data_IF_823581026965
#
_entry.id   IF_823581026965
#
_cell.length_a   1.000
_cell.length_b   1.000
_cell.length_c   1.000
_cell.angle_alpha   90.00
_cell.angle_beta   90.00
_cell.angle_gamma   90.00
#
_symmetry.space_group_name_H-M   'P 1'
#
loop_
_entity.id
_entity.type
_entity.pdbx_description
1 polymer ?
#
# COMPACT_ATOMS: atom_id res chain seq x y z
N UNK A 1 14.42 -25.15 14.86
CA UNK A 1 13.36 -24.28 14.52
C UNK A 1 12.75 -23.47 15.44
N UNK A 2 12.15 -24.56 16.46
CA UNK A 2 11.54 -23.62 17.47
C UNK A 2 12.75 -22.69 18.36
N UNK A 3 13.94 -23.11 18.43
CA UNK A 3 14.94 -22.22 19.28
C UNK A 3 15.33 -20.70 18.52
N UNK A 4 15.00 -20.50 16.94
CA UNK A 4 15.22 -19.35 16.34
C UNK A 4 13.66 -18.69 16.67
N UNK A 5 12.81 -19.26 16.70
CA UNK A 5 11.24 -18.49 16.94
C UNK A 5 11.52 -17.87 18.36
N UNK A 6 12.21 -18.98 18.99
CA UNK A 6 12.22 -18.36 21.09
C UNK A 6 13.11 -17.30 20.86
N UNK A 7 14.29 -17.44 20.33
CA UNK A 7 15.43 -16.75 20.33
C UNK A 7 15.63 -14.79 19.10
N UNK A 8 14.22 -15.29 18.58
CA UNK A 8 13.94 -13.75 17.84
C UNK A 8 12.57 -13.46 18.09
N UNK A 9 12.01 -14.13 18.88
CA UNK A 9 11.14 -13.60 19.74
C UNK A 9 10.81 -11.47 19.87
N UNK A 10 9.87 -10.92 19.02
CA UNK A 10 10.38 -9.05 18.82
C UNK A 10 10.12 -9.03 20.26
N UNK A 11 9.17 -9.51 21.41
CA UNK A 11 8.77 -9.48 22.40
C UNK A 11 9.90 -9.51 23.66
N UNK A 12 10.56 -10.45 23.09
CA UNK A 12 10.88 -11.18 24.02
C UNK A 12 12.96 -11.55 24.25
N UNK A 13 13.48 -10.57 24.55
CA UNK A 13 14.72 -10.56 24.53
C UNK A 13 15.71 -11.36 25.71
N UNK A 14 16.36 -12.19 25.03
CA UNK A 14 17.26 -13.29 25.86
C UNK A 14 18.59 -12.54 26.16
N UNK A 15 18.96 -12.57 26.83
CA UNK A 15 20.30 -12.51 27.32
C UNK A 15 21.65 -13.21 26.54
N UNK A 16 22.85 -13.50 26.22
CA UNK A 16 23.98 -14.28 26.04
C UNK A 16 23.62 -15.72 26.93
N UNK A 17 23.45 -15.13 28.21
CA UNK A 17 23.69 -16.39 29.32
C UNK A 17 22.13 -16.77 29.22
N UNK A 18 21.14 -16.45 29.06
CA UNK A 18 19.56 -17.02 29.20
C UNK A 18 19.66 -18.05 27.86
N UNK A 19 19.92 -17.13 26.88
CA UNK A 19 20.40 -18.42 25.94
C UNK A 19 21.32 -19.40 26.05
N UNK A 20 22.00 -19.29 26.50
CA UNK A 20 23.06 -20.52 26.92
C UNK A 20 21.92 -21.70 27.85
N UNK A 21 21.75 -20.89 29.10
CA UNK A 21 20.97 -21.84 29.91
C UNK A 21 20.02 -22.39 29.64
N UNK A 22 18.94 -22.01 28.60
CA UNK A 22 17.82 -22.56 28.02
C UNK A 22 18.14 -23.91 26.73
N UNK A 23 19.46 -24.06 25.91
CA UNK A 23 19.67 -24.62 25.32
C UNK A 23 20.52 -25.79 26.55
N UNK A 24 21.30 -25.50 27.20
CA UNK A 24 22.14 -26.65 28.15
C UNK A 24 20.55 -26.98 29.06
N UNK A 25 19.98 -25.95 29.66
CA UNK A 25 18.61 -27.07 30.33
C UNK A 25 17.76 -28.11 28.90
N UNK A 26 17.98 -28.00 27.97
CA UNK A 26 17.38 -28.71 26.49
C UNK A 26 17.73 -30.06 26.73
N UNK A 27 19.57 -29.69 26.53
CA UNK A 27 20.41 -30.78 26.61
C UNK A 27 20.03 -31.97 27.58
N UNK A 28 20.20 -31.36 28.75
CA UNK A 28 19.89 -31.97 30.02
C UNK A 28 18.67 -32.82 30.13
N UNK A 29 17.50 -32.28 29.92
CA UNK A 29 16.56 -32.82 29.25
C UNK A 29 16.14 -34.47 28.20
N UNK A 30 17.65 -34.13 27.53
CA UNK A 30 17.61 -35.49 26.66
C UNK A 30 16.74 -35.19 25.33
N UNK A 31 16.61 -33.63 25.57
CA UNK A 31 16.33 -33.13 23.96
C UNK A 31 17.50 -33.30 22.83
N UNK A 32 17.04 -34.37 21.41
CA UNK A 32 17.89 -34.23 20.44
C UNK A 32 18.46 -33.09 19.96
N UNK A 33 19.08 -33.03 18.97
CA UNK A 33 19.32 -31.91 17.94
C UNK A 33 19.35 -30.65 18.59
N UNK A 34 19.44 -30.57 20.12
CA UNK A 34 19.83 -28.91 20.52
C UNK A 34 21.24 -28.08 19.85
N UNK A 35 20.65 -26.95 18.89
CA UNK A 35 21.97 -26.36 18.38
C UNK A 35 22.45 -25.54 19.15
N UNK A 36 23.96 -25.15 18.78
CA UNK A 36 25.10 -24.53 19.38
C UNK A 36 24.54 -22.99 19.08
N UNK A 37 25.00 -21.92 19.95
CA UNK A 37 24.47 -20.74 20.06
C UNK A 37 25.43 -19.98 18.90
N UNK A 38 26.78 -20.96 18.17
CA UNK A 38 27.16 -20.66 16.72
C UNK A 38 25.94 -20.92 15.92
N UNK A 39 25.68 -21.71 15.99
CA UNK A 39 24.52 -22.53 15.00
C UNK A 39 23.26 -21.46 14.78
N UNK A 40 22.78 -20.91 16.12
CA UNK A 40 21.70 -19.95 16.01
C UNK A 40 22.40 -18.52 15.42
N UNK A 41 23.29 -18.40 15.74
CA UNK A 41 24.04 -16.93 15.33
C UNK A 41 24.23 -17.25 13.54
N UNK A 42 24.71 -18.53 13.31
CA UNK A 42 25.00 -18.33 12.11
C UNK A 42 23.60 -18.76 10.86
N UNK A 43 23.27 -19.13 11.27
CA UNK A 43 21.66 -18.98 11.11
C UNK A 43 21.11 -17.57 10.96
N UNK A 44 20.56 -16.81 12.09
CA UNK A 44 20.55 -15.58 11.87
C UNK A 44 21.08 -14.62 10.88
N UNK A 45 22.10 -14.92 11.03
CA UNK A 45 23.23 -14.00 9.73
C UNK A 45 22.63 -14.75 7.84
N UNK A 46 22.81 -15.90 7.94
CA UNK A 46 22.30 -16.35 6.83
C UNK A 46 21.01 -15.95 6.41
N UNK A 47 19.88 -15.53 7.11
CA UNK A 47 18.78 -15.40 7.23
C UNK A 47 18.37 -13.53 6.34
N UNK A 48 19.56 -13.07 7.91
CA UNK A 48 19.89 -11.41 7.66
C UNK A 48 19.98 -10.97 5.91
N UNK A 49 21.05 -11.94 5.62
CA UNK A 49 22.26 -11.69 4.27
C UNK A 49 20.75 -11.80 3.20
N UNK A 50 19.79 -12.94 3.25
CA UNK A 50 18.46 -13.63 2.16
C UNK A 50 17.43 -12.18 2.15
N UNK A 51 16.94 -11.71 3.37
CA UNK A 51 16.17 -11.07 3.39
C UNK A 51 16.19 -9.53 3.29
N UNK A 52 17.74 -9.43 4.00
CA UNK A 52 18.39 -7.86 3.97
C UNK A 52 18.01 -7.11 5.26
N UNK A 53 18.55 -6.41 5.60
CA UNK A 53 17.87 -5.31 6.99
C UNK A 53 16.77 -4.41 6.23
N UNK A 54 15.62 -3.90 6.68
CA UNK A 54 14.92 -2.94 6.70
C UNK A 54 15.55 -1.42 7.07
N UNK A 55 16.44 -1.87 7.71
CA UNK A 55 16.84 -0.94 8.47
C UNK A 55 18.23 0.30 7.72
N UNK A 56 17.86 1.71 7.29
CA UNK A 56 18.29 2.28 6.43
C UNK A 56 19.36 3.56 7.77
N UNK A 57 20.64 3.69 7.44
CA UNK A 57 21.58 4.99 7.76
C UNK A 57 20.98 6.14 7.10
N UNK A 58 20.36 7.35 7.62
CA UNK A 58 20.54 8.60 7.36
C UNK A 58 21.19 9.69 7.59
N UNK A 59 21.72 10.55 7.00
CA UNK A 59 22.44 11.88 7.34
C UNK A 59 21.76 12.63 7.05
N UNK A 60 21.11 13.70 8.03
CA UNK A 60 20.94 14.77 7.74
C UNK A 60 22.10 16.07 7.56
N UNK A 61 21.14 17.41 6.70
CA UNK A 61 22.33 18.49 5.88
C UNK A 61 22.55 19.16 7.25
N UNK A 62 22.33 18.79 8.68
CA UNK A 62 22.97 19.12 10.11
C UNK A 62 23.74 18.48 10.30
N UNK A 63 24.39 17.45 9.97
CA UNK A 63 25.41 16.72 10.12
C UNK A 63 24.95 15.14 11.48
N UNK A 64 23.48 15.13 11.81
CA UNK A 64 22.89 14.22 12.12
C UNK A 64 23.18 12.97 11.96
N UNK A 65 22.92 11.92 12.56
CA UNK A 65 22.83 10.40 11.56
C UNK A 65 21.75 9.83 12.57
N UNK A 66 20.90 9.22 12.17
CA UNK A 66 19.83 8.53 12.91
C UNK A 66 19.53 7.18 11.52
N UNK A 67 19.17 6.30 12.27
CA UNK A 67 18.42 5.25 11.24
C UNK A 67 16.48 4.64 10.91
N UNK A 68 16.05 4.57 10.09
CA UNK A 68 15.23 4.43 9.18
C UNK A 68 14.96 2.82 8.59
N UNK A 69 13.68 2.45 9.42
CA UNK A 69 13.11 1.68 8.50
C UNK A 69 12.75 1.54 7.60
N UNK A 70 12.70 0.98 6.58
CA UNK A 70 12.39 1.16 5.15
C UNK A 70 10.85 0.60 4.85
N UNK A 71 9.71 2.03 4.34
CA UNK A 71 8.78 2.18 4.41
C UNK A 71 7.97 1.11 3.21
N UNK A 72 8.75 1.37 2.24
CA UNK A 72 8.81 0.14 1.33
C UNK A 72 8.51 -1.32 1.65
N UNK A 73 9.80 -2.01 2.76
CA UNK A 73 9.59 -3.06 3.04
C UNK A 73 8.26 -3.28 4.06
N UNK A 74 7.82 -2.19 5.02
CA UNK A 74 6.98 -2.70 5.90
C UNK A 74 5.43 -2.77 5.34
N UNK A 75 5.09 -1.97 4.30
CA UNK A 75 3.93 -1.95 2.84
C UNK A 75 4.06 -3.34 2.50
N UNK A 76 4.90 -4.14 1.81
CA UNK A 76 5.34 -5.36 0.87
C UNK A 76 5.03 -6.42 2.02
N UNK A 77 5.80 -6.19 3.43
CA UNK A 77 4.91 -7.38 4.30
C UNK A 77 3.43 -7.43 4.83
N UNK A 78 3.01 -6.05 4.75
CA UNK A 78 1.28 -5.95 5.29
C UNK A 78 0.69 -6.43 4.40
N UNK A 79 1.00 -6.76 2.88
CA UNK A 79 0.37 -7.14 1.66
C UNK A 79 0.65 -8.48 1.61
N UNK A 80 1.76 -8.97 2.21
CA UNK A 80 1.97 -10.45 1.49
C UNK A 80 1.24 -11.12 3.08
N UNK A 81 1.08 -10.76 4.23
CA UNK A 81 0.69 -11.30 5.16
C UNK A 81 -1.18 -11.41 5.63
N UNK A 82 -1.70 -12.75 5.34
CA UNK A 82 -3.38 -12.68 5.14
C UNK A 82 -3.67 -12.04 6.40
N UNK A 83 -3.02 -12.33 7.71
CA UNK A 83 -3.73 -11.35 8.88
C UNK A 83 -3.97 -9.61 8.84
N UNK A 84 -2.86 -9.18 8.33
CA UNK A 84 -3.37 -7.57 7.55
C UNK A 84 -3.49 -7.36 6.35
N UNK A 85 -3.61 -8.48 5.35
CA UNK A 85 -4.38 -7.84 3.67
C UNK A 85 -5.52 -8.12 3.55
N UNK A 86 -6.39 -9.44 4.12
CA UNK A 86 -7.70 -9.32 3.92
C UNK A 86 -8.57 -8.91 4.28
N UNK A 87 -8.11 -8.20 5.83
CA UNK A 87 -9.11 -7.54 6.29
C UNK A 87 -9.04 -5.85 5.16
N UNK A 88 -8.16 -5.62 4.75
CA UNK A 88 -7.50 -4.06 4.34
C UNK A 88 -8.80 -4.15 3.34
N UNK A 89 -8.98 -2.86 2.80
CA UNK A 89 -9.91 -2.15 1.63
C UNK A 89 -9.03 -1.20 0.89
N UNK A 90 -9.38 -1.43 -0.41
CA UNK A 90 -8.44 -0.86 -1.50
C UNK A 90 -8.87 0.48 -2.10
N UNK A 91 -10.12 0.86 -1.98
CA UNK A 91 -11.04 1.99 -2.42
C UNK A 91 -11.39 2.62 -1.37
N UNK A 92 -12.03 4.29 -1.62
CA UNK A 92 -12.59 4.97 -0.74
C UNK A 92 -13.83 4.31 -0.63
N UNK A 93 -14.69 4.09 0.54
CA UNK A 93 -16.18 3.92 0.37
C UNK A 93 -16.81 5.20 0.97
N UNK A 94 -17.79 5.40 0.21
CA UNK A 94 -18.86 6.59 0.42
C UNK A 94 -19.49 5.90 2.13
N UNK A 95 -19.49 6.11 2.74
CA UNK A 95 -19.72 6.37 4.07
C UNK A 95 -21.57 6.75 4.06
N UNK A 96 -22.20 6.97 3.53
CA UNK A 96 -23.26 7.47 3.96
C UNK A 96 -23.64 8.74 4.95
N UNK A 97 -22.52 9.73 5.01
CA UNK A 97 -22.54 10.82 6.06
C UNK A 97 -21.97 10.03 7.33
N UNK A 98 -21.41 8.75 7.33
CA UNK A 98 -20.77 8.20 8.35
C UNK A 98 -19.62 8.10 8.40
N UNK A 99 -18.56 8.28 9.29
CA UNK A 99 -17.17 8.50 9.02
C UNK A 99 -16.75 7.34 10.15
N UNK A 100 -16.87 5.80 10.27
CA UNK A 100 -16.34 5.06 11.16
C UNK A 100 -14.92 4.73 11.40
N UNK A 101 -14.47 4.58 9.74
CA UNK A 101 -13.08 3.53 9.17
C UNK A 101 -12.30 5.26 8.08
N UNK A 102 -11.01 4.68 7.76
CA UNK A 102 -10.08 5.75 7.51
C UNK A 102 -10.46 5.94 5.68
N UNK A 103 -11.13 4.99 5.07
CA UNK A 103 -11.97 4.99 3.72
C UNK A 103 -13.03 5.56 3.76
N UNK A 104 -13.94 5.56 4.56
CA UNK A 104 -14.63 6.27 4.99
C UNK A 104 -14.56 8.00 5.30
N UNK A 105 -13.69 8.40 4.69
CA UNK A 105 -13.57 10.15 4.70
C UNK A 105 -13.53 10.62 3.94
N UNK A 106 -14.37 11.67 3.34
CA UNK A 106 -15.15 12.39 2.24
C UNK A 106 -13.14 13.29 2.03
N UNK A 107 -12.59 13.21 2.59
CA UNK A 107 -10.99 13.27 2.09
C UNK A 107 -10.53 12.60 1.09
N UNK A 108 -10.69 11.37 1.54
CA UNK A 108 -10.54 10.12 0.78
C UNK A 108 -11.42 9.50 -0.47
N UNK A 109 -12.49 9.66 -0.59
CA UNK A 109 -13.31 10.03 -1.47
C UNK A 109 -13.37 11.24 -2.48
N UNK A 110 -13.79 12.86 -1.69
CA UNK A 110 -13.71 13.70 -3.02
C UNK A 110 -12.36 14.66 -3.35
N UNK A 111 -11.20 14.26 -2.06
CA UNK A 111 -9.94 15.34 -1.59
C UNK A 111 -9.03 15.11 -1.81
N UNK A 112 -8.89 13.74 -2.74
CA UNK A 112 -7.55 13.01 -3.05
C UNK A 112 -7.38 13.40 -4.28
N UNK A 113 -5.88 14.25 -5.17
CA UNK A 113 -5.44 14.63 -5.41
C UNK A 113 -5.87 13.19 -6.90
N UNK A 114 -5.67 13.69 -7.87
CA UNK A 114 -5.87 12.35 -9.08
C UNK A 114 -5.04 11.71 -9.24
N UNK A 115 -3.71 12.23 -9.21
CA UNK A 115 -2.15 11.29 -8.56
C UNK A 115 -2.36 10.55 -7.63
N UNK A 116 -3.31 10.31 -6.14
CA UNK A 116 -3.20 9.52 -5.41
C UNK A 116 -4.48 8.72 -5.13
N UNK A 117 -5.76 8.96 -6.03
CA UNK A 117 -6.90 8.14 -6.14
C UNK A 117 -6.23 6.84 -6.87
N UNK A 118 -7.47 5.89 -6.41
CA UNK A 118 -6.74 4.50 -6.99
C UNK A 118 -6.74 4.29 -8.61
N UNK A 119 -5.31 4.04 -8.87
CA UNK A 119 -5.72 4.31 -10.43
C UNK A 119 -6.04 3.12 -11.17
N UNK A 120 -6.41 2.26 -10.32
CA UNK A 120 -7.35 1.45 -11.50
C UNK A 120 -8.26 0.38 -10.98
N UNK A 121 -8.93 -0.54 -12.00
CA UNK A 121 -9.69 -1.67 -11.09
C UNK A 121 -9.20 -3.08 -11.87
N UNK A 122 -9.86 -3.95 -11.14
CA UNK A 122 -9.47 -5.42 -11.48
C UNK A 122 -10.77 -5.92 -11.94
N UNK A 123 -11.09 -6.22 -13.56
CA UNK A 123 -12.73 -6.60 -14.06
C UNK A 123 -12.30 -7.91 -14.83
N UNK A 124 -12.90 -9.27 -14.17
CA UNK A 124 -12.26 -10.25 -15.22
C UNK A 124 -11.28 -10.51 -15.58
N UNK A 125 -10.36 -10.29 -14.79
CA UNK A 125 -8.71 -10.47 -14.67
C UNK A 125 -8.22 -8.89 -15.74
N UNK A 126 -8.63 -8.89 -16.48
CA UNK A 126 -8.30 -7.51 -17.20
C UNK A 126 -8.55 -6.06 -15.94
N UNK A 127 -7.28 -5.26 -16.64
CA UNK A 127 -6.86 -3.96 -15.70
C UNK A 127 -7.36 -2.73 -16.57
N UNK A 128 -8.05 -2.03 -15.27
CA UNK A 128 -9.02 -0.77 -16.48
C UNK A 128 -8.04 0.52 -15.37
N UNK A 129 -7.52 1.00 -16.02
CA UNK A 129 -6.96 2.95 -15.67
C UNK A 129 -7.88 4.03 -16.04
N UNK A 130 -8.04 4.46 -14.47
CA UNK A 130 -8.61 5.88 -14.40
C UNK A 130 -7.73 6.35 -16.23
N UNK A 131 -8.25 7.63 -16.82
CA UNK A 131 -8.12 8.17 -18.05
C UNK A 131 -7.92 7.63 -18.90
N UNK A 132 -8.17 6.33 -18.84
CA UNK A 132 -8.00 5.57 -20.15
C UNK A 132 -9.43 5.35 -20.77
N UNK A 133 -9.99 5.09 -22.49
CA UNK A 133 -10.98 4.69 -22.51
C UNK A 133 -11.36 3.08 -22.44
N UNK A 134 -12.33 3.24 -22.31
CA UNK A 134 -12.80 1.55 -22.29
C UNK A 134 -14.03 1.31 -22.34
N UNK A 135 -14.56 0.26 -23.44
CA UNK A 135 -16.12 -0.54 -23.69
C UNK A 135 -16.65 -1.04 -22.69
N UNK A 136 -17.93 -0.60 -22.43
CA UNK A 136 -18.64 -1.53 -21.48
C UNK A 136 -19.64 -2.05 -22.63
N UNK A 137 -19.88 -3.39 -21.87
CA UNK A 137 -20.66 -4.70 -22.09
C UNK A 137 -21.68 -4.56 -22.98
N UNK A 138 -22.33 -2.89 -22.82
CA UNK A 138 -23.73 -2.38 -23.69
C UNK A 138 -23.32 -2.28 -24.88
N UNK A 139 -21.60 -2.13 -25.18
CA UNK A 139 -20.74 -1.56 -26.30
C UNK A 139 -20.65 0.24 -26.49
N UNK A 140 -21.18 0.53 -25.03
CA UNK A 140 -21.18 2.29 -24.98
C UNK A 140 -19.44 2.35 -24.45
N UNK A 141 -19.31 3.21 -24.63
CA UNK A 141 -17.59 4.02 -24.45
C UNK A 141 -17.75 5.14 -23.03
N UNK A 142 -16.84 4.62 -21.92
CA UNK A 142 -16.40 5.75 -21.25
C UNK A 142 -14.94 5.80 -20.54
N UNK A 143 -14.96 6.65 -20.20
CA UNK A 143 -13.53 7.16 -19.22
C UNK A 143 -13.76 7.10 -17.83
N UNK A 144 -13.51 6.44 -16.73
CA UNK A 144 -13.36 6.58 -15.63
C UNK A 144 -11.98 7.50 -14.99
N UNK A 145 -12.98 8.31 -14.23
CA UNK A 145 -12.09 9.51 -13.72
C UNK A 145 -11.66 9.04 -12.23
N UNK A 146 -12.93 8.26 -11.79
CA UNK A 146 -12.62 7.78 -9.93
C UNK A 146 -13.08 6.48 -9.77
N UNK A 147 -12.74 5.45 -9.00
CA UNK A 147 -12.78 4.47 -8.52
C UNK A 147 -13.18 4.25 -6.91
N UNK A 148 -14.18 4.05 -6.17
CA UNK A 148 -15.17 4.10 -4.89
C UNK A 148 -15.73 3.10 -4.93
N UNK A 149 -16.22 2.24 -3.46
CA UNK A 149 -17.13 1.49 -3.37
C UNK A 149 -18.38 2.35 -2.47
N UNK A 150 -19.17 1.81 -2.83
CA UNK A 150 -20.66 2.26 -2.54
C UNK A 150 -21.41 1.41 -2.09
N UNK A 151 -22.70 1.44 -1.25
CA UNK A 151 -23.78 0.21 -0.98
C UNK A 151 -24.98 1.03 -2.07
N UNK A 152 -25.41 0.25 -2.47
CA UNK A 152 -26.46 1.14 -3.47
C UNK A 152 -27.97 0.83 -2.82
N UNK A 153 -27.62 -0.13 -2.00
CA UNK A 153 -28.70 -0.36 -1.18
C UNK A 153 -28.51 -0.18 0.27
N UNK A 154 -30.09 0.28 0.99
CA UNK A 154 -29.82 0.28 2.98
C UNK A 154 -29.65 -0.73 3.51
N UNK A 155 -30.11 -2.17 2.61
CA UNK A 155 -30.06 -3.33 3.68
C UNK A 155 -28.90 -3.58 3.90
N UNK A 156 -28.54 -3.95 5.13
CA UNK A 156 -27.20 -4.39 6.24
C UNK A 156 -26.49 -5.32 5.77
N UNK A 157 -27.27 -6.56 4.64
CA UNK A 157 -26.97 -7.66 3.64
C UNK A 157 -25.97 -7.49 2.70
N UNK A 158 -26.93 -6.05 2.19
CA UNK A 158 -25.96 -5.43 0.51
C UNK A 158 -24.22 -5.52 0.80
N UNK A 159 -23.42 -6.21 0.01
CA UNK A 159 -22.11 -5.99 -0.28
C UNK A 159 -22.06 -4.59 -1.20
N UNK A 160 -21.24 -3.72 -0.28
CA UNK A 160 -20.48 -2.75 -1.24
C UNK A 160 -20.23 -2.64 -2.73
N UNK A 161 -20.50 -2.21 -3.40
CA UNK A 161 -19.96 -2.13 -4.70
C UNK A 161 -18.91 -1.38 -5.55
N UNK A 162 -17.87 -2.06 -6.36
CA UNK A 162 -16.94 -0.81 -6.87
C UNK A 162 -17.70 -0.46 -8.24
N UNK A 163 -17.81 1.42 -7.70
CA UNK A 163 -18.30 2.33 -8.94
C UNK A 163 -16.93 3.09 -9.48
N UNK A 164 -17.80 3.35 -10.77
CA UNK A 164 -16.67 4.48 -11.38
C UNK A 164 -17.08 5.60 -11.35
N UNK A 165 -16.86 6.76 -11.22
CA UNK A 165 -17.32 8.29 -11.81
C UNK A 165 -16.64 8.67 -13.16
N UNK A 166 -16.73 9.11 -14.09
CA UNK A 166 -16.50 9.22 -15.12
C UNK A 166 -17.34 9.61 -16.41
N UNK A 167 -16.80 9.86 -17.33
CA UNK A 167 -17.27 10.51 -18.61
C UNK A 167 -17.95 9.37 -19.78
N UNK A 168 -19.55 9.45 -19.80
CA UNK A 168 -19.95 8.91 -21.25
C UNK A 168 -19.14 9.29 -22.94
N UNK A 169 -19.07 8.40 -23.44
CA UNK A 169 -18.03 8.60 -24.85
C UNK A 169 -18.86 8.31 -26.00
N UNK A 170 -18.97 9.31 -26.86
CA UNK A 170 -19.87 8.35 -27.85
C UNK A 170 -18.89 8.68 -29.45
N UNK A 171 -19.06 7.25 -29.66
CA UNK A 171 -18.37 7.21 -31.30
C UNK A 171 -18.76 7.77 -31.93
N UNK A 172 -18.33 8.49 -32.94
CA UNK A 172 -18.71 9.66 -33.96
C UNK A 172 -18.27 9.56 -35.47
N UNK A 173 -17.89 10.24 -36.81
CA UNK A 173 -17.66 10.34 -37.64
C UNK A 173 -15.76 10.71 -37.77
N UNK A 174 -16.11 11.27 -36.65
CA UNK A 174 -14.78 12.50 -36.55
C UNK A 174 -14.03 11.59 -35.17
N UNK A 175 -14.51 10.67 -34.61
CA UNK A 175 -13.96 9.83 -33.71
C UNK A 175 -14.37 9.90 -32.33
N UNK A 176 -14.20 9.75 -31.14
CA UNK A 176 -14.61 9.97 -30.18
C UNK A 176 -14.75 11.13 -28.97
N UNK A 177 -16.08 11.32 -28.71
CA UNK A 177 -16.66 12.43 -28.43
C UNK A 177 -16.84 12.34 -26.87
N UNK A 178 -16.39 13.22 -25.92
CA UNK A 178 -16.58 12.84 -24.17
C UNK A 178 -17.60 13.77 -24.15
N UNK A 179 -18.45 13.19 -23.04
CA UNK A 179 -19.72 13.93 -22.57
C UNK A 179 -18.96 14.92 -21.41
N UNK A 180 -19.66 16.24 -21.23
CA UNK A 180 -18.88 17.04 -20.09
C UNK A 180 -19.26 16.36 -19.03
N UNK A 181 -20.52 16.01 -18.89
CA UNK A 181 -21.24 15.42 -17.49
C UNK A 181 -20.77 14.07 -17.09
N UNK A 182 -20.23 14.36 -15.79
CA UNK A 182 -20.01 12.69 -15.13
C UNK A 182 -20.99 11.82 -14.63
N UNK A 183 -21.06 10.84 -14.50
CA UNK A 183 -21.93 9.46 -14.20
C UNK A 183 -21.03 8.62 -13.70
N UNK A 184 -22.00 7.82 -12.90
CA UNK A 184 -21.79 6.84 -11.84
C UNK A 184 -22.02 5.99 -12.92
N UNK A 185 -21.12 4.92 -12.83
CA UNK A 185 -21.52 3.41 -13.60
C UNK A 185 -20.96 2.01 -12.63
N UNK A 186 -21.17 1.08 -12.36
CA UNK A 186 -20.71 -0.04 -11.86
C UNK A 186 -19.60 -0.68 -12.84
N UNK A 187 -18.33 -1.28 -11.66
CA UNK A 187 -17.37 -1.44 -12.39
C UNK A 187 -17.90 -2.74 -13.30
N UNK A 188 -18.39 -3.49 -12.94
CA UNK A 188 -19.00 -5.01 -13.58
C UNK A 188 -19.67 -4.73 -14.98
N UNK A 189 -19.77 -3.62 -15.55
CA UNK A 189 -20.35 -3.56 -16.95
C UNK A 189 -18.91 -3.49 -17.97
N UNK A 190 -17.94 -3.05 -17.22
CA UNK A 190 -16.53 -2.79 -18.45
C UNK A 190 -15.82 -4.13 -18.57
N UNK A 191 -16.03 -4.63 -19.80
CA UNK A 191 -15.49 -5.08 -20.73
C UNK A 191 -14.16 -4.93 -21.77
N UNK A 192 -14.13 -3.89 -22.87
CA UNK A 192 -12.66 -4.23 -23.58
C UNK A 192 -11.65 -2.68 -22.82
N UNK A 193 -10.83 -3.40 -22.46
CA UNK A 193 -9.68 -1.92 -22.07
C UNK A 193 -9.35 -1.25 -23.13
N UNK A 194 -8.69 -0.33 -23.47
CA UNK A 194 -7.85 0.42 -24.08
C UNK A 194 -6.79 -0.38 -25.15
N UNK A 195 -6.00 -1.33 -24.75
CA UNK A 195 -5.47 -1.80 -25.28
C UNK A 195 -6.26 -2.93 -26.69
N UNK A 196 -7.17 -3.55 -26.18
CA UNK A 196 -8.00 -4.40 -26.60
C UNK A 196 -9.36 -3.45 -27.96
N UNK A 197 -9.16 -1.89 -27.58
CA UNK A 197 -9.91 -1.37 -28.14
C UNK A 197 -9.08 -0.73 -29.27
N UNK A 198 -7.80 -0.48 -29.06
CA UNK A 198 -6.55 -0.20 -29.99
C UNK A 198 -6.37 -1.27 -30.90
N UNK A 199 -6.58 -3.04 -30.61
CA UNK A 199 -6.45 -3.89 -31.00
C UNK A 199 -7.58 -4.03 -32.44
N UNK A 200 -8.82 -3.80 -31.75
CA UNK A 200 -10.18 -4.14 -32.78
C UNK A 200 -9.96 -3.08 -33.21
N UNK A 201 -9.50 -1.76 -33.71
CA UNK A 201 -10.00 -0.65 -34.71
C UNK A 201 -8.71 -0.75 -35.60
N UNK A 202 -7.70 -1.63 -35.06
CA UNK A 202 -6.05 -1.68 -35.94
C UNK A 202 -5.57 -0.19 -36.37
N UNK A 203 -5.57 0.87 -35.01
CA UNK A 203 -4.86 2.03 -35.39
C UNK A 203 -4.55 2.40 -33.52
N UNK A 204 -3.61 2.43 -33.49
CA UNK A 204 -2.72 3.17 -32.68
C UNK A 204 -3.08 3.94 -32.04
N UNK A 205 -3.52 5.21 -32.80
CA UNK A 205 -3.83 6.34 -32.25
C UNK A 205 -5.20 7.05 -32.48
N UNK A 206 -6.30 6.08 -31.52
CA UNK A 206 -7.36 6.15 -31.14
C UNK A 206 -7.73 7.66 -31.63
N UNK A 207 -8.63 8.13 -32.44
CA UNK A 207 -8.74 9.61 -32.78
C UNK A 207 -10.34 10.31 -32.07
N UNK A 208 -10.21 11.42 -30.89
CA UNK A 208 -10.95 12.10 -30.58
C UNK A 208 -11.14 13.42 -31.50
N UNK A 209 -12.41 13.59 -30.96
CA UNK A 209 -13.01 14.78 -32.07
C UNK A 209 -12.14 15.84 -30.60
N UNK A 210 -11.95 17.51 -31.74
CA UNK A 210 -11.48 18.60 -31.25
C UNK A 210 -11.72 18.53 -29.55
N UNK A 211 -12.88 19.01 -29.34
CA UNK A 211 -13.34 19.12 -27.94
C UNK A 211 -12.38 18.15 -27.16
N UNK A 212 -12.58 17.01 -27.88
CA UNK A 212 -11.71 15.60 -26.49
C UNK A 212 -10.81 15.92 -26.98
N UNK A 213 -9.72 16.50 -27.38
CA UNK A 213 -8.51 16.28 -27.40
C UNK A 213 -7.65 16.45 -26.23
N UNK A 214 -7.81 16.67 -25.19
CA UNK A 214 -7.87 16.91 -23.86
C UNK A 214 -7.36 15.35 -23.10
N UNK A 215 -8.25 14.83 -23.16
CA UNK A 215 -8.03 13.30 -22.68
C UNK A 215 -7.78 12.27 -23.51
N UNK A 216 -6.98 12.44 -24.91
CA UNK A 216 -6.69 11.68 -25.99
C UNK A 216 -5.06 11.73 -25.16
N UNK A 217 -4.64 13.21 -24.73
CA UNK A 217 -3.40 13.31 -23.89
C UNK A 217 -2.95 12.33 -22.56
N UNK A 218 -3.94 11.88 -22.08
CA UNK A 218 -4.11 11.11 -20.68
C UNK A 218 -3.60 9.66 -21.05
N UNK A 219 -3.86 9.37 -22.05
CA UNK A 219 -4.35 7.68 -22.45
C UNK A 219 -2.57 7.52 -23.99
N UNK A 220 -2.02 6.36 -23.32
CA UNK A 220 -2.55 5.39 -22.41
C UNK A 220 -1.61 5.73 -21.03
N UNK A 221 -2.75 5.24 -19.73
CA UNK A 221 -2.19 5.73 -18.23
C UNK A 221 -0.82 5.52 -18.11
N UNK A 222 0.31 6.38 -17.58
CA UNK A 222 1.57 6.25 -17.11
C UNK A 222 1.94 4.86 -16.49
N UNK A 223 1.18 4.80 -15.96
CA UNK A 223 1.10 3.50 -14.40
C UNK A 223 0.70 2.04 -15.49
N UNK A 224 0.08 1.90 -16.16
CA UNK A 224 0.25 0.96 -17.14
C UNK A 224 1.55 0.38 -17.30
N UNK A 225 2.00 1.19 -18.29
CA UNK A 225 3.82 0.76 -18.52
C UNK A 225 4.59 0.75 -17.81
N UNK A 226 4.39 1.84 -16.33
CA UNK A 226 5.24 1.07 -14.83
C UNK A 226 4.89 0.10 -13.88
N UNK A 227 3.60 -0.01 -13.71
CA UNK A 227 3.28 -1.70 -13.45
C UNK A 227 3.94 -2.74 -14.50
N UNK A 228 4.02 -2.84 -15.33
CA UNK A 228 3.96 -4.16 -16.05
C UNK A 228 3.08 -5.09 -16.30
N UNK A 229 2.19 -4.95 -16.23
CA UNK A 229 0.38 -5.56 -16.28
C UNK A 229 0.35 -6.28 -14.89
N UNK A 230 0.68 -5.37 -13.47
CA UNK A 230 0.19 -5.91 -12.00
C UNK A 230 -0.75 -4.64 -12.32
N UNK A 231 -1.47 -5.14 -10.81
CA UNK A 231 -2.75 -4.42 -10.44
C UNK A 231 -2.10 -3.32 -9.69
N UNK A 232 -2.68 -2.03 -9.94
CA UNK A 232 -1.99 -0.67 -9.36
C UNK A 232 -2.13 -0.40 -7.63
N UNK A 233 -2.14 -0.01 -7.04
CA UNK A 233 -2.93 0.04 -5.13
C UNK A 233 -2.09 1.63 -4.76
N UNK A 234 -3.26 2.43 -4.20
CA UNK A 234 -2.49 3.23 -3.81
C UNK A 234 -2.48 3.29 -2.05
N UNK A 235 -1.57 3.34 -0.84
CA UNK A 235 -1.66 2.48 0.20
C UNK A 235 -1.34 3.84 1.29
N UNK A 236 -2.90 4.83 1.68
CA UNK A 236 -2.48 5.77 2.34
C UNK A 236 -1.68 5.26 3.71
N UNK A 237 -1.08 6.39 4.23
CA UNK A 237 -0.07 6.01 5.47
C UNK A 237 -0.52 6.73 6.92
N UNK A 238 -1.13 6.73 8.06
CA UNK A 238 -0.94 6.77 8.85
C UNK A 238 0.60 7.09 9.62
N UNK A 239 0.89 8.62 9.53
CA UNK A 239 2.18 9.03 10.37
C UNK A 239 1.68 9.82 11.49
N UNK A 240 2.47 9.15 12.50
CA UNK A 240 2.78 9.62 14.00
C UNK A 240 4.05 9.90 14.26
N UNK A 241 3.87 10.67 15.18
CA UNK A 241 5.58 10.57 16.32
C UNK A 241 5.13 11.48 17.61
N UNK A 242 5.58 10.44 18.79
CA UNK A 242 5.30 10.78 20.00
C UNK A 242 6.78 11.08 20.73
N UNK A 243 6.63 11.58 22.32
CA UNK A 243 7.49 12.03 23.05
C UNK A 243 7.37 11.12 23.60
N UNK A 244 8.54 9.67 23.90
CA UNK A 244 8.75 8.62 24.83
C UNK A 244 10.10 9.20 25.47
N UNK A 245 10.29 8.69 27.18
CA UNK A 245 11.19 8.69 27.65
C UNK A 245 12.25 7.57 27.87
N UNK A 246 13.06 7.30 27.78
CA UNK A 246 14.18 6.02 28.17
C UNK A 246 13.99 5.92 29.45
N UNK A 247 13.03 6.66 30.04
CA UNK A 247 13.77 6.53 31.85
C UNK A 247 12.37 6.71 32.36
N UNK A 248 11.79 6.51 33.76
CA UNK A 248 10.97 6.13 34.72
C UNK A 248 10.43 8.04 34.62
N UNK A 249 10.95 8.93 34.30
CA UNK A 249 10.49 10.79 34.38
C UNK A 249 11.14 11.30 32.62
N UNK A 250 9.94 11.86 31.90
CA UNK A 250 10.07 12.16 30.91
C UNK A 250 11.16 13.44 30.59
N UNK A 251 11.65 13.90 31.89
CA UNK A 251 12.00 15.26 31.79
C UNK A 251 13.58 14.86 31.54
N UNK A 252 14.33 14.09 31.42
CA UNK A 252 16.01 14.14 31.28
C UNK A 252 16.33 13.52 30.14
N UNK A 253 15.73 12.40 29.48
CA UNK A 253 15.85 11.85 27.93
C UNK A 253 14.97 11.54 27.17
N UNK A 254 14.16 12.71 26.45
CA UNK A 254 13.42 12.63 25.62
C UNK A 254 14.06 12.57 24.53
N UNK A 255 13.15 11.42 24.06
CA UNK A 255 13.59 10.44 22.29
C UNK A 255 11.72 10.96 21.72
N UNK A 256 12.43 11.40 20.22
CA UNK A 256 11.20 11.11 19.63
C UNK A 256 11.20 9.77 18.69
N UNK A 257 9.92 9.61 18.45
CA UNK A 257 9.64 8.28 17.94
C UNK A 257 8.92 8.14 16.93
N UNK A 258 8.68 7.56 15.50
CA UNK A 258 8.18 7.85 14.73
C UNK A 258 7.18 6.51 14.34
N UNK A 259 6.52 6.20 14.19
CA UNK A 259 5.46 5.25 13.87
C UNK A 259 4.36 5.78 12.40
N UNK A 260 4.30 4.31 12.15
CA UNK A 260 3.33 4.01 11.03
C UNK A 260 2.50 2.82 10.87
N UNK A 261 1.55 3.53 10.65
CA UNK A 261 0.32 2.28 9.98
C UNK A 261 -0.39 2.55 8.80
N UNK A 262 -0.55 1.28 8.37
CA UNK A 262 -1.24 1.44 6.99
C UNK A 262 -2.76 1.55 6.84
N UNK A 263 -3.25 2.76 6.48
CA UNK A 263 -4.78 3.19 6.67
C UNK A 263 -5.70 2.37 5.47
N UNK A 264 -5.16 1.84 4.74
CA UNK A 264 -6.55 0.68 4.22
C UNK A 264 -6.85 -0.04 5.02
N UNK A 265 -5.98 -0.76 6.43
CA UNK A 265 -6.66 -1.66 7.53
C UNK A 265 -7.75 -0.79 7.84
N UNK A 266 -8.75 -1.65 8.53
CA UNK A 266 -10.37 -0.79 9.45
C UNK A 266 -9.42 -0.34 10.85
N UNK A 267 -10.49 0.32 11.32
CA UNK A 267 -9.86 1.13 12.70
C UNK A 267 -9.17 -0.01 13.89
N UNK A 268 -9.84 -1.32 13.77
CA UNK A 268 -10.29 -2.35 14.33
C UNK A 268 -8.40 -3.17 14.48
N UNK A 269 -8.06 -3.14 13.52
CA UNK A 269 -6.81 -3.64 13.01
C UNK A 269 -5.58 -2.52 13.33
N UNK A 270 -6.01 -1.41 12.99
CA UNK A 270 -4.81 -0.43 13.00
C UNK A 270 -4.65 -0.11 14.88
N UNK A 271 -5.44 -0.20 15.63
CA UNK A 271 -5.58 -0.54 16.96
C UNK A 271 -4.66 -1.24 17.67
N UNK A 272 -4.35 -2.36 17.01
CA UNK A 272 -3.48 -3.37 17.10
C UNK A 272 -2.11 -3.39 17.46
N UNK A 273 -1.38 -2.94 18.14
CA UNK A 273 0.03 -3.21 18.09
C UNK A 273 1.25 -4.03 17.32
N UNK A 274 0.38 -4.73 16.81
CA UNK A 274 0.67 -5.84 15.37
C UNK A 274 1.20 -4.95 13.92
N UNK A 275 -0.33 -3.69 13.87
CA UNK A 275 -0.59 -2.86 12.63
C UNK A 275 0.77 -1.52 13.05
N UNK A 276 0.99 -1.32 14.37
CA UNK A 276 1.89 0.15 14.34
C UNK A 276 2.93 -0.27 14.24
N UNK A 277 3.65 0.00 13.01
CA UNK A 277 5.37 -0.23 12.30
C UNK A 277 6.21 1.20 13.54
N UNK A 278 7.08 0.48 14.30
CA UNK A 278 8.28 1.10 14.23
C UNK A 278 9.46 1.97 12.66
N UNK A 279 8.95 3.26 12.80
CA UNK A 279 9.79 3.55 11.51
C UNK A 279 11.45 4.45 12.03
N UNK A 280 11.36 5.09 12.99
CA UNK A 280 12.73 5.54 13.30
C UNK A 280 12.76 6.51 14.64
N UNK A 281 14.00 6.38 15.53
CA UNK A 281 13.64 7.73 16.63
C UNK A 281 15.59 7.62 16.38
N UNK A 282 15.50 9.04 17.25
CA UNK A 282 16.91 9.49 17.91
C UNK A 282 16.97 10.52 18.59
N UNK A 283 17.93 10.49 19.54
CA UNK A 283 18.26 10.95 20.26
C UNK A 283 19.04 12.70 20.23
N UNK A 284 19.57 12.52 18.75
CA UNK A 284 19.94 13.94 18.23
C UNK A 284 19.61 14.41 17.07
N UNK A 285 19.12 13.58 16.62
CA UNK A 285 18.02 14.45 15.48
C UNK A 285 16.44 15.29 16.07
N UNK A 286 16.12 16.22 15.45
CA UNK A 286 14.99 16.76 16.01
C UNK A 286 13.94 16.37 14.99
N UNK A 287 12.72 16.09 15.46
CA UNK A 287 11.44 16.20 14.81
C UNK A 287 11.66 16.30 13.08
N UNK A 288 11.91 17.48 12.94
CA UNK A 288 11.69 17.77 11.58
C UNK A 288 12.49 17.32 11.13
N UNK A 289 13.80 16.45 11.41
CA UNK A 289 15.42 16.05 10.59
C UNK A 289 14.63 14.25 10.70
N UNK A 290 13.77 14.05 11.73
CA UNK A 290 13.19 12.76 11.62
C UNK A 290 12.07 12.52 10.79
N UNK A 291 11.13 13.48 10.53
CA UNK A 291 10.18 13.71 9.35
C UNK A 291 10.37 13.75 8.24
N UNK A 292 11.89 14.54 8.00
CA UNK A 292 12.18 14.31 6.93
C UNK A 292 12.97 13.23 6.15
N UNK A 293 13.43 12.84 6.94
CA UNK A 293 13.96 11.04 6.36
C UNK A 293 12.98 10.13 6.56
N UNK A 294 11.67 10.08 6.82
CA UNK A 294 10.58 9.68 6.82
C UNK A 294 10.04 10.16 5.01
N UNK A 295 9.41 11.52 4.97
CA UNK A 295 9.45 11.72 3.77
C UNK A 295 9.79 11.28 2.73
N UNK A 296 11.10 11.32 2.69
CA UNK A 296 12.42 10.70 1.35
C UNK A 296 12.23 9.41 1.13
N UNK A 297 11.89 8.55 2.67
CA UNK A 297 11.51 7.11 2.54
C UNK A 297 10.41 7.13 1.72
N UNK A 298 9.19 7.48 1.82
CA UNK A 298 8.46 7.53 1.19
C UNK A 298 8.01 7.91 -0.56
N UNK A 299 8.64 9.45 -0.40
CA UNK A 299 8.85 9.65 -2.14
C UNK A 299 10.16 8.60 -2.72
N UNK A 300 11.55 8.11 -2.07
CA UNK A 300 11.47 6.73 -2.41
C UNK A 300 10.88 5.59 -3.07
N UNK A 301 9.60 5.55 -2.53
CA UNK A 301 8.71 4.15 -2.82
C UNK A 301 8.10 4.23 -3.69
N UNK A 302 7.42 6.15 -3.92
CA UNK A 302 6.70 6.35 -4.82
C UNK A 302 7.58 6.06 -5.73
N UNK A 303 8.74 7.32 -6.61
CA UNK A 303 9.48 6.94 -7.57
C UNK A 303 9.85 5.65 -7.88
N UNK A 304 10.04 4.83 -6.99
CA UNK A 304 10.75 3.08 -7.31
C UNK A 304 9.33 2.35 -6.33
N UNK A 305 8.88 2.16 -7.93
CA UNK A 305 7.34 1.80 -6.52
C UNK A 305 7.61 0.12 -6.15
N UNK A 306 6.80 0.04 -4.81
CA UNK A 306 6.83 -1.07 -4.04
C UNK A 306 5.88 -2.61 -4.94
N UNK A 307 6.72 -3.63 -5.13
CA UNK A 307 6.74 -4.67 -6.19
C UNK A 307 6.21 -5.46 -4.91
N UNK A 308 5.40 -6.20 -4.56
CA UNK A 308 5.30 -6.66 -3.46
C UNK A 308 4.32 -8.13 -3.84
N UNK A 309 4.45 -9.38 -3.49
CA UNK A 309 3.07 -10.13 -3.49
C UNK A 309 2.13 -10.14 -2.78
N UNK A 310 0.75 -10.22 -3.17
CA UNK A 310 -0.54 -9.99 -2.46
C UNK A 310 -1.39 -11.27 -2.63
N UNK A 311 -1.15 -11.71 -0.91
CA UNK A 311 -2.02 -13.05 -0.67
C UNK A 311 -3.27 -12.81 -0.48
N UNK A 312 -3.73 -11.77 -1.06
CA UNK A 312 -5.50 -11.67 -1.44
C UNK A 312 -5.61 -12.04 -2.88
N UNK A 313 -4.65 -11.38 -3.35
CA UNK A 313 -5.14 -11.44 -5.15
C UNK A 313 -3.87 -13.18 -5.68
N UNK A 314 -3.13 -13.14 -5.05
CA UNK A 314 -2.07 -14.29 -5.19
C UNK A 314 -1.19 -13.71 -6.49
N UNK A 315 -0.93 -12.80 -6.51
CA UNK A 315 -0.19 -12.43 -7.39
C UNK A 315 0.92 -11.33 -6.81
N UNK A 316 1.66 -10.48 -7.90
CA UNK A 316 2.62 -9.47 -7.29
C UNK A 316 1.48 -8.35 -7.76
N UNK A 317 1.70 -7.36 -6.98
CA UNK A 317 0.93 -6.50 -7.32
C UNK A 317 1.97 -4.89 -7.41
N UNK A 318 1.93 -3.75 -7.72
CA UNK A 318 2.63 -2.36 -7.65
C UNK A 318 2.02 -1.67 -6.86
N UNK A 319 2.35 -1.11 -5.51
CA UNK A 319 1.97 -0.57 -4.46
C UNK A 319 2.78 0.64 -4.49
N UNK A 320 1.46 1.91 -4.34
CA UNK A 320 2.43 3.01 -4.03
C UNK A 320 2.00 4.22 -2.59
N UNK A 321 2.69 3.83 -2.16
CA UNK A 321 2.67 4.94 -0.95
C UNK A 321 2.30 6.39 -0.95
N UNK A 322 1.41 6.86 0.48
CA UNK A 322 1.55 8.48 0.10
C UNK A 322 0.84 8.89 1.69
#
# INVERSE_FOLDING_TARGET
FATHLLFSSPRLRFSHAQKSAILDWAKALGAHDVPSLYAVKKTQERLQKLLGSPTEKVSTRLGNTFYLNAIKKAIAMDFANPLTRFPMQDYPEDGQGRMSQVHHGNKMLEGLPDNLAPPCVRVDGSIFFVNELLQQSTKQYFIPKKFFQARLQPSSSAEAQILALGHKVCQTAEGFSVDPEMVITPVSTFFHTFEDIQHQHSDPDIKFTASSAAHAKLMPNPLRIKSGGRMVLTVPLIIFMDDVSGNISKQWNKHHVVYMSNALMPREMVEKEFCVRFVSSSPHATPLELMQGVKDSIQKATDDPVIAFDVKYQEEVMLIPY
#
